data_IF_692247158189
#
_entry.id   IF_692247158189
#
_cell.length_a   1.000
_cell.length_b   1.000
_cell.length_c   1.000
_cell.angle_alpha   90.00
_cell.angle_beta   90.00
_cell.angle_gamma   90.00
#
_symmetry.space_group_name_H-M   'P 1'
#
loop_
_entity.id
_entity.type
_entity.pdbx_description
1 polymer ?
#
# COMPACT_ATOMS: atom_id res chain seq x y z
N UNK A 1 55.42 -63.58 -47.06
CA UNK A 1 55.16 -63.78 -45.68
C UNK A 1 54.66 -62.58 -45.08
N UNK A 2 53.54 -62.97 -43.96
CA UNK A 2 52.64 -61.60 -43.45
C UNK A 2 51.25 -60.91 -43.69
N UNK A 3 50.56 -60.80 -44.11
CA UNK A 3 49.43 -60.46 -44.63
C UNK A 3 49.00 -59.35 -43.17
N UNK A 4 48.91 -58.00 -43.37
CA UNK A 4 48.52 -57.18 -42.37
C UNK A 4 47.06 -56.87 -42.98
N UNK A 5 46.03 -56.67 -42.32
CA UNK A 5 44.63 -56.71 -42.03
C UNK A 5 44.35 -55.10 -41.71
N UNK A 6 43.90 -54.36 -42.19
CA UNK A 6 42.95 -52.97 -41.64
C UNK A 6 41.81 -53.35 -41.73
N UNK A 7 41.62 -53.01 -40.16
CA UNK A 7 39.83 -52.91 -39.93
C UNK A 7 39.73 -51.56 -40.36
N UNK A 8 38.72 -51.05 -41.08
CA UNK A 8 37.80 -50.13 -41.15
C UNK A 8 36.69 -49.37 -40.30
N UNK A 9 36.64 -49.03 -38.93
CA UNK A 9 35.87 -48.58 -38.54
C UNK A 9 35.20 -46.84 -38.94
N UNK A 10 33.82 -47.08 -39.38
CA UNK A 10 33.23 -46.23 -39.89
C UNK A 10 32.58 -45.53 -38.26
N UNK A 11 32.89 -44.29 -38.21
CA UNK A 11 32.25 -43.59 -37.18
C UNK A 11 30.99 -42.81 -38.03
N UNK A 12 30.02 -43.01 -37.52
CA UNK A 12 28.83 -42.43 -37.66
C UNK A 12 28.56 -41.17 -36.61
N UNK A 13 29.19 -39.94 -37.32
CA UNK A 13 28.66 -38.56 -36.50
C UNK A 13 27.38 -38.59 -36.63
N UNK A 14 26.78 -38.71 -35.83
CA UNK A 14 25.03 -38.26 -35.45
C UNK A 14 25.05 -36.48 -35.39
N UNK A 15 24.87 -35.32 -36.60
CA UNK A 15 24.56 -34.34 -36.25
C UNK A 15 23.84 -34.02 -35.37
N UNK A 16 23.14 -34.00 -33.60
CA UNK A 16 21.93 -33.24 -33.39
C UNK A 16 21.44 -31.75 -33.83
N UNK A 17 20.78 -31.80 -34.70
CA UNK A 17 20.33 -30.13 -34.95
C UNK A 17 19.60 -30.21 -33.81
N UNK A 18 20.19 -29.17 -33.18
CA UNK A 18 19.28 -28.40 -32.04
C UNK A 18 19.09 -27.28 -32.43
N UNK A 19 17.32 -27.51 -32.75
CA UNK A 19 16.56 -26.33 -32.62
C UNK A 19 16.49 -25.04 -31.77
N UNK A 20 17.22 -24.09 -31.58
CA UNK A 20 16.81 -23.37 -30.45
C UNK A 20 15.49 -22.50 -31.04
N UNK A 21 14.70 -22.59 -30.91
CA UNK A 21 13.40 -22.04 -31.29
C UNK A 21 13.64 -20.74 -30.45
N UNK A 22 14.53 -19.58 -30.79
CA UNK A 22 14.37 -18.50 -30.67
C UNK A 22 12.62 -17.62 -30.32
N UNK A 23 12.40 -18.35 -28.58
CA UNK A 23 10.81 -17.58 -28.42
C UNK A 23 11.64 -16.19 -28.57
N UNK A 24 10.81 -15.33 -29.49
CA UNK A 24 10.62 -13.93 -29.72
C UNK A 24 9.54 -13.33 -28.32
N UNK A 25 10.12 -12.88 -27.24
CA UNK A 25 9.35 -12.45 -26.49
C UNK A 25 8.81 -11.49 -26.75
N UNK A 26 7.50 -11.43 -27.31
CA UNK A 26 6.54 -9.97 -27.77
C UNK A 26 6.77 -9.12 -26.35
N UNK A 27 7.12 -8.21 -26.73
CA UNK A 27 7.78 -7.22 -26.20
C UNK A 27 6.05 -6.22 -25.72
N UNK A 28 5.45 -6.60 -25.98
CA UNK A 28 4.11 -5.62 -26.28
C UNK A 28 2.88 -6.33 -24.89
N UNK A 29 3.65 -7.82 -24.38
CA UNK A 29 2.73 -8.19 -23.44
C UNK A 29 3.29 -7.47 -21.67
N UNK A 30 4.14 -6.38 -21.84
CA UNK A 30 4.70 -6.20 -20.84
C UNK A 30 3.57 -4.87 -19.92
N UNK A 31 2.45 -4.56 -20.94
CA UNK A 31 1.89 -3.65 -20.51
C UNK A 31 -0.18 -3.82 -20.89
N UNK A 32 -0.21 -5.20 -20.90
CA UNK A 32 -1.70 -5.53 -21.06
C UNK A 32 -2.50 -5.58 -19.48
N UNK A 33 -1.71 -5.29 -18.63
CA UNK A 33 -2.48 -5.98 -17.27
C UNK A 33 -3.14 -4.87 -16.75
N UNK A 34 -3.11 -3.35 -17.05
CA UNK A 34 -3.80 -2.32 -16.39
C UNK A 34 -5.20 -1.40 -17.09
N UNK A 35 -5.60 -2.16 -18.14
CA UNK A 35 -6.65 -2.01 -18.72
C UNK A 35 -8.17 -2.12 -18.51
N UNK A 36 -8.93 -1.01 -18.30
CA UNK A 36 -10.13 -1.36 -17.74
C UNK A 36 -10.67 -2.39 -19.04
N UNK A 37 -11.28 -3.47 -18.30
CA UNK A 37 -12.13 -4.40 -19.37
C UNK A 37 -13.59 -4.05 -19.35
N UNK A 38 -13.90 -3.27 -20.61
CA UNK A 38 -15.76 -2.89 -20.61
C UNK A 38 -16.24 -3.86 -21.56
N UNK A 39 -17.29 -4.85 -20.84
CA UNK A 39 -18.23 -5.56 -21.94
C UNK A 39 -19.24 -5.07 -22.25
N UNK A 40 -19.35 -5.12 -23.55
CA UNK A 40 -19.99 -4.57 -24.71
C UNK A 40 -21.61 -4.86 -23.95
N UNK A 41 -22.41 -4.22 -23.84
CA UNK A 41 -24.22 -4.54 -23.85
C UNK A 41 -24.39 -4.01 -24.64
N UNK A 42 -25.63 -4.53 -24.83
CA UNK A 42 -27.28 -4.09 -26.11
C UNK A 42 -26.93 -2.96 -26.21
N UNK A 43 -27.31 -2.72 -27.65
CA UNK A 43 -27.18 -1.23 -28.00
C UNK A 43 -25.49 -0.17 -27.62
N UNK A 44 -24.80 -0.48 -27.24
CA UNK A 44 -23.29 0.15 -26.85
C UNK A 44 -22.87 0.56 -28.48
N UNK A 45 -22.47 1.91 -28.13
CA UNK A 45 -21.68 2.18 -29.56
C UNK A 45 -20.34 2.64 -29.08
N UNK A 46 -19.26 2.63 -29.97
CA UNK A 46 -17.79 2.70 -29.51
C UNK A 46 -17.89 4.85 -28.80
N UNK A 47 -18.81 5.37 -29.48
CA UNK A 47 -18.96 6.58 -29.52
C UNK A 47 -19.63 6.91 -27.43
N UNK A 48 -20.76 6.02 -27.34
CA UNK A 48 -21.18 5.82 -25.97
C UNK A 48 -19.78 5.65 -25.02
N UNK A 49 -19.12 4.60 -25.10
CA UNK A 49 -18.21 4.51 -24.54
C UNK A 49 -17.24 5.40 -24.21
N UNK A 50 -16.81 5.85 -25.39
CA UNK A 50 -15.77 6.99 -25.31
C UNK A 50 -16.56 7.76 -24.24
N UNK A 51 -17.64 9.02 -24.49
CA UNK A 51 -18.50 9.57 -24.04
C UNK A 51 -18.11 9.30 -22.45
N UNK A 52 -18.74 8.05 -22.29
CA UNK A 52 -18.69 7.85 -20.67
C UNK A 52 -17.77 7.77 -20.21
N UNK A 53 -16.84 7.23 -20.67
CA UNK A 53 -15.36 6.23 -19.81
C UNK A 53 -14.07 7.70 -20.00
N UNK A 54 -14.28 8.02 -21.22
CA UNK A 54 -12.43 8.86 -21.45
C UNK A 54 -13.11 10.21 -21.90
N UNK A 55 -11.76 11.09 -21.37
CA UNK A 55 -11.84 12.41 -21.73
C UNK A 55 -11.51 13.26 -23.06
N UNK A 56 -11.69 12.31 -23.96
CA UNK A 56 -10.68 12.79 -25.32
C UNK A 56 -11.65 12.58 -26.61
N UNK A 57 -12.07 14.02 -27.04
CA UNK A 57 -12.64 13.82 -28.54
C UNK A 57 -12.25 13.12 -29.59
N UNK A 58 -11.05 12.43 -29.88
CA UNK A 58 -10.54 11.03 -31.13
C UNK A 58 -10.83 9.72 -30.01
N UNK A 59 -11.16 9.71 -29.12
CA UNK A 59 -11.29 8.59 -28.52
C UNK A 59 -11.86 7.62 -28.88
N UNK A 60 -12.79 7.50 -30.12
CA UNK A 60 -13.69 6.53 -30.23
C UNK A 60 -12.50 6.26 -31.75
N UNK A 61 -11.43 6.54 -32.46
CA UNK A 61 -10.46 6.42 -33.44
C UNK A 61 -9.33 5.84 -32.40
N UNK A 62 -8.93 6.12 -31.59
CA UNK A 62 -7.76 5.48 -30.66
C UNK A 62 -8.12 4.16 -30.11
N UNK A 63 -9.75 4.08 -29.71
CA UNK A 63 -10.20 2.79 -29.11
C UNK A 63 -10.14 1.63 -30.57
N UNK A 64 -10.75 2.19 -31.22
CA UNK A 64 -10.98 1.50 -32.57
C UNK A 64 -9.64 0.78 -33.00
N UNK A 65 -8.56 1.73 -33.00
CA UNK A 65 -7.04 1.42 -33.34
C UNK A 65 -6.51 -0.07 -32.52
N UNK A 66 -6.92 0.50 -31.09
CA UNK A 66 -6.36 -0.22 -29.95
C UNK A 66 -6.74 -1.40 -29.92
N UNK A 67 -7.88 -1.97 -29.79
CA UNK A 67 -9.02 -2.71 -29.52
C UNK A 67 -8.86 -3.38 -31.26
N UNK A 68 -8.30 -3.10 -32.33
CA UNK A 68 -8.26 -3.74 -33.65
C UNK A 68 -9.83 -3.69 -34.07
N UNK A 69 -10.61 -2.99 -33.76
CA UNK A 69 -11.75 -3.03 -33.63
C UNK A 69 -12.71 -2.93 -35.78
N UNK A 70 -12.78 -4.02 -36.16
CA UNK A 70 -13.12 -3.89 -37.73
C UNK A 70 -14.13 -2.74 -38.26
N UNK A 71 -15.68 -3.15 -37.27
CA UNK A 71 -16.88 -2.08 -37.32
C UNK A 71 -16.92 -1.72 -36.20
N UNK A 72 -16.69 -0.06 -36.61
CA UNK A 72 -17.08 0.65 -35.17
C UNK A 72 -18.55 1.16 -35.03
N UNK A 73 -19.20 1.10 -36.06
CA UNK A 73 -20.74 1.09 -35.71
C UNK A 73 -21.84 0.07 -35.46
N UNK A 74 -20.80 -1.26 -35.01
CA UNK A 74 -21.17 -2.15 -34.43
C UNK A 74 -20.64 -3.21 -33.88
N UNK A 75 -20.62 -3.41 -31.90
CA UNK A 75 -19.94 -4.07 -31.33
C UNK A 75 -20.81 -5.08 -31.05
N UNK A 76 -20.15 -6.17 -31.31
CA UNK A 76 -21.11 -7.72 -30.55
C UNK A 76 -20.89 -7.34 -29.70
N UNK A 77 -22.84 -7.87 -28.23
CA UNK A 77 -22.79 -7.64 -27.14
C UNK A 77 -22.07 -8.84 -26.64
N UNK A 78 -21.42 -8.30 -25.43
CA UNK A 78 -20.31 -9.58 -24.37
C UNK A 78 -19.09 -9.71 -25.27
N UNK A 79 -18.85 -9.05 -25.87
CA UNK A 79 -16.97 -8.49 -26.58
C UNK A 79 -16.67 -7.33 -25.28
N UNK A 80 -14.96 -8.04 -25.35
CA UNK A 80 -14.39 -7.12 -24.12
C UNK A 80 -13.73 -5.97 -25.13
N UNK A 81 -13.81 -4.83 -24.48
CA UNK A 81 -12.96 -3.47 -25.29
C UNK A 81 -12.28 -3.48 -24.12
N UNK A 82 -10.98 -3.07 -24.53
CA UNK A 82 -9.85 -2.81 -23.37
C UNK A 82 -9.98 -1.29 -23.75
N UNK A 83 -9.82 -0.59 -22.62
CA UNK A 83 -9.88 1.03 -22.65
C UNK A 83 -8.52 1.32 -21.74
N UNK A 84 -7.42 1.97 -21.90
CA UNK A 84 -6.15 2.20 -21.07
C UNK A 84 -6.58 3.11 -20.09
N UNK A 85 -5.95 2.56 -19.11
CA UNK A 85 -6.08 3.31 -17.68
C UNK A 85 -6.23 4.92 -17.97
N UNK A 86 -5.09 5.42 -17.93
CA UNK A 86 -4.17 6.63 -18.55
C UNK A 86 -5.34 7.34 -19.68
N UNK A 87 -6.66 7.39 -20.37
CA UNK A 87 -7.54 7.73 -21.16
C UNK A 87 -8.92 7.56 -20.01
N UNK A 88 -8.90 7.04 -19.17
CA UNK A 88 -10.36 7.19 -18.55
C UNK A 88 -10.48 8.53 -17.88
N UNK A 89 -11.37 8.37 -17.60
CA UNK A 89 -12.11 10.29 -16.58
C UNK A 89 -11.81 10.04 -15.46
N UNK A 90 -11.33 10.81 -14.97
CA UNK A 90 -10.83 10.84 -13.67
C UNK A 90 -11.09 12.58 -13.11
N UNK A 91 -12.05 13.01 -11.98
CA UNK A 91 -12.08 13.75 -11.41
C UNK A 91 -11.57 14.17 -9.90
N UNK A 92 -11.03 15.09 -9.61
CA UNK A 92 -10.42 15.43 -8.34
C UNK A 92 -11.30 15.68 -7.45
N UNK A 93 -10.81 14.92 -6.59
CA UNK A 93 -11.73 14.44 -5.52
C UNK A 93 -11.15 15.30 -4.25
N UNK A 94 -11.61 14.72 -2.84
CA UNK A 94 -11.36 15.19 -1.49
C UNK A 94 -11.21 14.18 -0.14
N UNK A 95 -10.24 14.50 0.56
CA UNK A 95 -10.15 13.58 1.87
C UNK A 95 -10.65 14.16 2.58
N UNK A 96 -11.57 13.43 3.94
CA UNK A 96 -11.81 13.74 4.89
C UNK A 96 -11.21 13.75 6.14
N UNK A 97 -11.29 14.28 6.52
CA UNK A 97 -10.66 14.29 8.38
C UNK A 97 -11.98 13.60 9.29
N UNK A 98 -11.46 12.29 9.44
CA UNK A 98 -12.82 11.56 10.85
C UNK A 98 -12.37 11.56 12.00
N UNK A 99 -11.03 11.95 12.69
CA UNK A 99 -10.74 11.70 13.61
C UNK A 99 -9.03 12.92 13.86
N UNK A 100 -9.21 13.57 14.87
CA UNK A 100 -8.12 14.51 15.12
C UNK A 100 -7.96 13.86 16.77
N UNK A 101 -6.35 13.75 17.16
CA UNK A 101 -5.96 13.74 18.51
C UNK A 101 -4.15 15.00 18.44
N UNK A 102 -4.45 15.89 19.54
CA UNK A 102 -3.21 16.57 19.90
C UNK A 102 -3.37 17.65 18.77
N UNK A 103 -1.59 17.93 18.73
CA UNK A 103 -1.40 19.25 17.60
C UNK A 103 -0.96 18.54 15.97
N UNK A 104 -2.16 18.68 15.04
CA UNK A 104 -1.96 18.66 13.91
C UNK A 104 -2.22 20.05 13.17
N UNK A 105 -1.20 20.16 12.10
CA UNK A 105 -1.41 21.27 11.34
C UNK A 105 -1.86 20.85 9.52
N UNK A 106 -2.07 21.85 8.81
CA UNK A 106 -2.84 22.08 7.77
C UNK A 106 -2.46 23.14 7.40
N UNK A 107 -1.61 22.67 5.55
CA UNK A 107 -0.85 23.53 5.18
C UNK A 107 -2.16 23.82 3.79
N UNK A 108 -2.71 24.55 2.99
CA UNK A 108 -3.21 24.56 2.37
C UNK A 108 -2.04 24.69 0.46
N UNK A 109 -3.09 23.84 -0.43
CA UNK A 109 -2.12 23.98 -1.29
C UNK A 109 -2.05 25.58 -2.23
N UNK A 110 -0.73 26.43 -2.32
CA UNK A 110 -0.60 27.66 -2.61
C UNK A 110 -0.45 28.64 -1.65
N UNK A 111 -0.36 28.43 -0.35
CA UNK A 111 -0.43 28.99 0.91
C UNK A 111 0.69 28.41 1.91
N UNK A 112 1.37 29.52 2.38
CA UNK A 112 2.61 29.26 3.69
C UNK A 112 1.68 29.40 4.79
N UNK A 113 0.53 29.63 5.23
CA UNK A 113 -0.27 30.02 6.52
C UNK A 113 -0.73 28.45 6.67
N UNK A 114 -0.46 27.91 8.45
CA UNK A 114 -0.68 27.07 8.69
C UNK A 114 -2.03 27.35 9.42
N UNK A 115 -3.01 26.17 9.83
CA UNK A 115 -4.03 26.14 10.13
C UNK A 115 -4.12 24.89 10.96
N UNK A 116 -4.97 25.07 12.27
CA UNK A 116 -4.92 23.49 13.22
C UNK A 116 -6.15 22.69 12.16
N UNK A 117 -5.86 21.35 12.35
CA UNK A 117 -6.22 20.75 11.61
C UNK A 117 -7.58 20.42 12.82
N UNK A 118 -8.72 20.24 12.49
CA UNK A 118 -10.19 19.70 13.04
C UNK A 118 -10.61 18.79 12.20
N UNK A 119 -11.57 17.62 13.08
CA UNK A 119 -12.78 17.22 12.61
C UNK A 119 -13.45 17.47 11.91
N UNK A 120 -13.73 17.03 10.35
CA UNK A 120 -15.18 17.72 9.38
C UNK A 120 -14.04 18.54 8.35
N UNK A 121 -12.73 18.74 8.38
CA UNK A 121 -11.80 19.52 7.38
C UNK A 121 -12.01 18.89 6.33
N UNK A 122 -11.81 19.53 5.11
CA UNK A 122 -11.77 18.75 3.65
C UNK A 122 -10.23 19.24 3.40
N UNK A 123 -9.89 17.87 2.93
CA UNK A 123 -8.55 17.72 2.19
C UNK A 123 -8.59 17.76 0.61
N UNK A 124 -7.15 19.13 -0.11
CA UNK A 124 -8.07 18.63 -1.63
C UNK A 124 -6.46 18.30 -1.66
N UNK A 125 -6.03 18.47 -2.87
CA UNK A 125 -5.28 18.31 -3.60
C UNK A 125 -3.55 19.20 -3.49
N UNK A 126 -2.81 18.47 -3.27
CA UNK A 126 -1.42 19.08 -2.80
C UNK A 126 -1.75 19.86 -1.56
N UNK A 127 -2.60 19.46 -0.78
CA UNK A 127 -2.46 19.89 0.61
C UNK A 127 -1.69 19.16 1.47
N UNK A 128 -1.39 19.36 2.57
CA UNK A 128 0.11 18.90 3.62
C UNK A 128 -0.60 19.07 4.60
N UNK A 129 -0.10 17.91 5.56
CA UNK A 129 -0.87 17.86 6.75
C UNK A 129 0.36 17.02 7.58
N UNK A 130 0.73 18.17 9.07
CA UNK A 130 1.93 17.95 9.67
C UNK A 130 1.09 17.41 10.72
N UNK A 131 1.61 16.34 11.52
CA UNK A 131 1.52 15.69 13.07
C UNK A 131 2.72 16.35 13.61
N UNK A 132 2.49 17.10 14.87
CA UNK A 132 3.89 16.93 15.60
C UNK A 132 3.44 15.98 16.65
N UNK A 133 2.88 16.26 17.55
CA UNK A 133 2.64 15.26 18.93
C UNK A 133 1.03 14.54 18.90
N UNK A 134 0.58 14.74 17.81
CA UNK A 134 -0.76 14.83 17.67
C UNK A 134 -1.15 13.54 16.76
N UNK A 135 -2.20 12.79 16.20
CA UNK A 135 -2.69 11.83 14.66
C UNK A 135 -3.40 12.75 14.40
N UNK A 136 -4.10 12.06 13.15
CA UNK A 136 -5.23 12.22 12.49
C UNK A 136 -5.56 10.92 11.42
N UNK A 137 -6.82 10.87 11.57
CA UNK A 137 -7.25 9.90 10.64
C UNK A 137 -7.95 10.75 9.57
N UNK A 138 -7.38 10.23 8.34
CA UNK A 138 -7.69 10.57 6.59
C UNK A 138 -8.71 9.45 6.34
N UNK A 139 -9.97 9.78 5.72
CA UNK A 139 -11.02 8.87 5.32
C UNK A 139 -11.03 9.33 3.42
N UNK A 140 -10.40 8.57 2.65
CA UNK A 140 -10.80 8.88 1.03
C UNK A 140 -11.84 8.75 0.71
N UNK A 141 -12.08 9.17 -0.98
CA UNK A 141 -13.72 8.79 -1.04
C UNK A 141 -13.93 7.41 -1.62
N UNK A 142 -12.88 6.37 -1.60
CA UNK A 142 -12.94 4.79 -1.95
C UNK A 142 -13.35 4.57 -0.37
N UNK A 143 -13.63 5.23 1.20
CA UNK A 143 -13.46 4.56 1.74
C UNK A 143 -11.86 4.10 2.80
N UNK A 144 -11.06 4.11 1.76
CA UNK A 144 -9.88 4.17 2.32
C UNK A 144 -9.57 4.48 3.40
N UNK A 145 -8.95 4.56 4.81
CA UNK A 145 -8.31 5.53 5.56
C UNK A 145 -7.03 5.07 5.93
N UNK A 146 -6.16 6.44 6.17
CA UNK A 146 -4.77 6.88 6.38
C UNK A 146 -4.77 7.31 7.48
N UNK A 147 -4.26 6.55 8.92
CA UNK A 147 -3.82 7.29 9.95
C UNK A 147 -2.54 7.91 9.99
N UNK A 148 -2.63 9.08 10.10
CA UNK A 148 -1.19 10.01 10.15
C UNK A 148 -0.65 10.14 11.74
N UNK A 149 0.49 9.75 11.87
CA UNK A 149 1.39 9.20 12.93
C UNK A 149 1.69 10.63 13.62
N UNK A 150 1.96 10.71 14.99
CA UNK A 150 3.21 11.70 15.59
C UNK A 150 4.10 11.88 14.68
N UNK A 151 4.94 12.97 14.59
CA UNK A 151 6.02 13.52 13.82
C UNK A 151 6.28 13.37 12.60
N UNK A 152 5.21 13.04 11.84
CA UNK A 152 5.15 13.01 10.61
C UNK A 152 4.74 14.31 9.93
N UNK A 153 4.40 13.97 8.24
CA UNK A 153 4.32 15.05 7.21
C UNK A 153 3.89 14.13 5.55
N UNK A 154 3.09 14.58 5.56
CA UNK A 154 2.22 14.03 4.32
C UNK A 154 1.76 14.71 3.61
N UNK A 155 1.79 14.65 2.07
CA UNK A 155 1.18 15.67 1.24
C UNK A 155 -0.09 14.99 0.10
N UNK A 156 -0.51 15.51 0.07
CA UNK A 156 -1.73 14.77 -1.13
C UNK A 156 -1.84 15.38 -2.42
N UNK A 157 -0.59 13.97 -2.82
CA UNK A 157 0.05 14.57 -4.21
C UNK A 157 -1.41 14.71 -4.96
N UNK A 158 -1.90 13.44 -5.68
CA UNK A 158 -3.07 13.28 -6.32
C UNK A 158 -3.90 12.72 -5.67
N UNK A 159 -5.56 13.05 -5.21
CA UNK A 159 -6.77 12.59 -5.44
C UNK A 159 -7.70 12.52 -6.43
N UNK A 160 -7.79 11.64 -6.97
CA UNK A 160 -8.91 11.59 -8.02
C UNK A 160 -9.71 10.31 -8.04
N UNK A 161 -11.09 10.03 -8.52
CA UNK A 161 -12.32 9.25 -8.52
C UNK A 161 -12.83 9.45 -9.51
N UNK A 162 -13.47 8.38 -9.76
CA UNK A 162 -13.97 8.25 -11.87
C UNK A 162 -15.76 7.45 -10.65
N UNK A 163 -17.13 7.86 -10.36
CA UNK A 163 -18.12 7.22 -10.07
C UNK A 163 -18.47 6.19 -10.88
N UNK A 164 -18.58 5.99 -12.13
CA UNK A 164 -19.15 5.46 -13.13
C UNK A 164 -17.89 4.48 -13.13
N UNK A 165 -16.87 4.30 -13.14
CA UNK A 165 -15.81 3.07 -12.66
C UNK A 165 -15.21 2.49 -11.62
N UNK A 166 -15.71 3.19 -10.75
CA UNK A 166 -14.99 3.27 -10.00
C UNK A 166 -13.84 3.41 -9.49
N UNK A 167 -13.23 4.06 -9.92
CA UNK A 167 -11.53 4.17 -10.42
C UNK A 167 -11.18 4.80 -9.46
N UNK A 168 -10.26 4.29 -8.26
CA UNK A 168 -9.55 5.48 -7.43
C UNK A 168 -7.84 5.72 -7.93
N UNK A 169 -7.55 7.27 -7.87
CA UNK A 169 -6.21 6.88 -8.06
C UNK A 169 -5.76 8.29 -7.03
N UNK A 170 -5.25 7.72 -6.00
CA UNK A 170 -4.73 8.17 -4.70
C UNK A 170 -3.53 8.05 -4.26
N UNK A 171 -2.83 9.49 -4.61
CA UNK A 171 -1.06 9.10 -4.51
C UNK A 171 -0.84 10.41 -2.93
N UNK A 172 -0.53 9.65 -2.07
CA UNK A 172 0.16 10.35 -0.92
C UNK A 172 1.81 10.42 -0.97
N UNK A 173 2.25 11.56 -0.50
CA UNK A 173 3.83 11.88 -0.37
C UNK A 173 3.85 11.84 1.22
N UNK A 174 4.82 10.41 1.99
CA UNK A 174 4.63 10.84 3.16
C UNK A 174 6.34 11.12 3.37
N UNK A 175 6.63 12.60 3.55
CA UNK A 175 7.86 13.18 3.35
C UNK A 175 8.67 13.24 4.42
N UNK A 176 7.82 12.72 5.44
CA UNK A 176 8.67 11.99 6.87
C UNK A 176 7.52 11.27 7.68
N UNK A 177 8.62 10.54 8.48
CA UNK A 177 7.14 10.07 9.69
C UNK A 177 6.84 8.64 9.47
N UNK A 178 5.64 8.69 10.31
CA UNK A 178 4.76 6.96 9.94
C UNK A 178 3.16 6.82 9.66
N UNK A 179 2.88 6.50 8.78
CA UNK A 179 1.26 6.63 8.32
C UNK A 179 0.94 4.79 8.45
N UNK A 180 -0.37 4.58 8.60
CA UNK A 180 -0.78 3.34 8.56
C UNK A 180 -2.26 3.34 7.92
N UNK A 181 -2.27 2.58 6.90
CA UNK A 181 -3.31 2.75 5.76
C UNK A 181 -3.56 1.42 5.42
N UNK A 182 -5.28 1.64 5.73
CA UNK A 182 -6.44 -0.02 5.63
C UNK A 182 -6.85 0.83 4.04
N UNK A 183 -6.67 0.23 3.19
CA UNK A 183 -6.66 0.54 1.31
C UNK A 183 -7.88 -0.46 1.58
N UNK A 184 -9.00 -0.25 0.74
CA UNK A 184 -10.50 -1.27 0.52
C UNK A 184 -10.02 -1.67 -0.84
N UNK A 185 -10.36 -2.52 -1.06
CA UNK A 185 -10.55 -3.51 -2.16
C UNK A 185 -11.38 -3.24 -3.01
N UNK A 186 -10.62 -2.69 -4.16
CA UNK A 186 -10.89 -2.10 -5.56
C UNK A 186 -11.31 -2.85 -6.67
N UNK A 187 -12.89 -2.79 -6.94
CA UNK A 187 -13.28 -3.37 -7.65
C UNK A 187 -13.22 -3.77 -8.99
N UNK A 188 -12.14 -2.98 -9.67
CA UNK A 188 -11.53 -3.14 -10.75
C UNK A 188 -10.09 -3.21 -10.58
N UNK A 189 -9.36 -3.85 -11.85
CA UNK A 189 -7.86 -3.93 -11.84
C UNK A 189 -6.90 -2.37 -11.83
N UNK A 190 -7.54 -1.60 -11.91
CA UNK A 190 -7.00 0.03 -12.95
C UNK A 190 -6.87 0.91 -11.72
N UNK A 191 -7.49 0.89 -10.19
CA UNK A 191 -7.39 1.55 -9.25
C UNK A 191 -5.86 1.66 -8.48
N UNK A 192 -5.88 2.99 -8.34
CA UNK A 192 -4.30 2.96 -7.58
C UNK A 192 -4.26 3.81 -6.44
N UNK A 193 -3.60 2.61 -5.47
CA UNK A 193 -3.21 3.66 -4.11
C UNK A 193 -1.52 3.60 -4.16
N UNK A 194 -1.11 4.31 -3.64
CA UNK A 194 0.29 4.78 -3.32
C UNK A 194 0.46 5.47 -2.24
N UNK A 195 1.86 5.05 -1.57
CA UNK A 195 2.57 5.90 -0.69
C UNK A 195 3.95 6.00 -1.30
N UNK A 196 4.55 7.07 -1.99
CA UNK A 196 5.31 7.37 -2.15
C UNK A 196 6.59 8.25 -0.87
N UNK A 197 7.66 7.90 -0.93
CA UNK A 197 8.51 8.43 0.06
C UNK A 197 9.66 8.95 -0.79
N UNK A 198 10.63 9.80 -0.54
CA UNK A 198 12.05 9.85 -1.44
C UNK A 198 12.76 8.59 -1.44
N UNK A 199 12.71 7.88 -0.93
CA UNK A 199 13.22 6.13 -1.14
C UNK A 199 12.89 5.02 -2.00
N UNK A 200 11.67 5.29 -1.76
CA UNK A 200 10.60 4.60 -2.87
C UNK A 200 9.16 4.64 -2.59
N UNK A 201 8.53 3.82 -3.42
CA UNK A 201 6.63 4.19 -4.06
C UNK A 201 6.09 2.37 -3.03
N UNK A 202 5.17 2.37 -2.35
CA UNK A 202 4.29 1.40 -1.85
C UNK A 202 3.08 1.58 -3.10
N UNK A 203 2.71 0.80 -3.83
CA UNK A 203 1.41 0.75 -4.64
C UNK A 203 0.78 -0.70 -4.10
N UNK A 204 -0.48 -0.56 -3.60
CA UNK A 204 -1.43 -1.40 -3.23
C UNK A 204 -2.87 -1.73 -3.53
N UNK A 205 -3.62 -2.84 -3.27
CA UNK A 205 -4.53 -2.98 -3.42
C UNK A 205 -5.24 -3.86 -3.06
N UNK A 206 -6.25 -3.15 -1.49
CA UNK A 206 -7.23 -3.67 -1.02
C UNK A 206 -6.42 -4.41 0.08
N UNK A 207 -5.81 -3.81 1.22
CA UNK A 207 -4.54 -3.96 2.10
C UNK A 207 -4.95 -3.22 3.18
N UNK A 208 -3.49 -3.67 4.27
CA UNK A 208 -3.46 -3.21 5.65
C UNK A 208 -1.97 -2.89 5.76
N UNK A 209 -1.42 -1.72 5.78
CA UNK A 209 0.07 -1.74 5.84
C UNK A 209 -0.05 -0.63 6.54
N UNK A 210 2.04 -0.86 7.01
CA UNK A 210 2.17 0.71 7.94
C UNK A 210 3.52 1.31 6.88
N UNK A 211 3.64 2.20 6.97
CA UNK A 211 4.86 2.92 6.16
C UNK A 211 6.00 3.97 6.90
N UNK A 212 7.03 4.16 6.83
CA UNK A 212 7.82 4.78 8.05
C UNK A 212 8.92 5.55 6.63
N UNK A 213 9.20 7.10 6.82
CA UNK A 213 9.75 7.96 5.55
C UNK A 213 10.78 8.18 7.02
N UNK A 214 11.98 7.64 7.09
CA UNK A 214 13.41 7.75 7.96
C UNK A 214 14.59 8.50 7.29
N UNK A 215 15.45 9.02 7.67
CA UNK A 215 16.78 8.71 7.66
C UNK A 215 17.93 7.82 8.58
N UNK A 216 18.42 6.98 7.72
CA UNK A 216 19.89 6.29 8.65
C UNK A 216 20.57 6.98 9.68
N UNK A 217 21.57 6.42 10.44
CA UNK A 217 22.83 7.12 11.28
C UNK A 217 23.39 7.89 9.94
N UNK A 218 23.83 7.66 9.03
CA UNK A 218 24.32 8.55 7.76
C UNK A 218 23.85 9.89 7.19
N UNK A 219 22.47 9.65 7.69
CA UNK A 219 21.22 10.93 7.07
C UNK A 219 20.97 10.13 5.42
N UNK A 220 21.58 8.84 5.19
CA UNK A 220 20.37 8.27 3.89
C UNK A 220 19.08 7.97 3.98
N UNK A 221 18.22 8.93 3.22
CA UNK A 221 16.66 8.55 3.48
C UNK A 221 16.24 7.01 3.08
N UNK A 222 15.46 6.91 4.17
CA UNK A 222 14.60 5.53 3.77
C UNK A 222 13.60 5.07 4.17
N UNK A 223 12.61 4.05 3.38
CA UNK A 223 11.60 3.71 3.62
C UNK A 223 11.33 2.35 3.96
N UNK A 224 10.20 2.00 5.31
CA UNK A 224 10.29 0.53 5.74
C UNK A 224 8.82 0.48 5.68
N UNK A 225 8.07 -0.49 4.96
CA UNK A 225 7.46 -0.94 4.73
C UNK A 225 6.74 -2.10 5.21
N UNK A 226 5.70 -2.38 6.30
CA UNK A 226 5.12 -3.23 7.23
C UNK A 226 3.75 -3.90 6.13
N UNK A 227 3.68 -5.27 5.85
CA UNK A 227 2.09 -5.54 5.16
C UNK A 227 1.71 -6.28 6.09
N UNK A 228 0.63 -5.86 6.52
CA UNK A 228 -0.34 -6.69 7.65
C UNK A 228 -1.32 -7.49 6.94
N UNK A 229 -1.83 -7.36 5.79
CA UNK A 229 -2.63 -8.28 5.54
C UNK A 229 -2.85 -7.70 3.85
N UNK A 230 -3.17 -8.65 3.25
CA UNK A 230 -3.21 -8.69 1.26
C UNK A 230 -2.19 -8.58 1.06
N UNK A 231 -1.97 -8.32 -0.26
CA UNK A 231 -0.47 -8.26 -0.73
C UNK A 231 0.40 -6.48 -1.29
N UNK A 232 1.24 -6.31 -1.32
CA UNK A 232 1.11 -4.90 -2.04
C UNK A 232 3.11 -5.20 -2.80
N UNK A 233 3.32 -3.96 -3.76
CA UNK A 233 4.44 -3.67 -4.31
C UNK A 233 5.19 -2.65 -3.69
N UNK A 234 6.26 -2.87 -3.31
CA UNK A 234 7.48 -1.95 -3.35
C UNK A 234 8.65 -1.78 -4.22
N UNK A 235 8.03 -0.67 -5.02
CA UNK A 235 9.42 0.29 -6.28
C UNK A 235 10.00 0.92 -5.52
N UNK A 236 11.33 0.89 -6.27
CA UNK A 236 12.39 1.85 -6.53
C UNK A 236 12.67 2.36 -8.20
N UNK A 237 13.87 3.54 -8.19
CA UNK A 237 14.57 2.89 -9.39
C UNK A 237 14.74 1.86 -9.94
N UNK A 238 15.53 1.71 -9.07
CA UNK A 238 16.55 0.16 -9.10
C UNK A 238 15.72 -1.26 -9.10
N UNK A 239 14.81 -1.24 -8.61
CA UNK A 239 14.54 -2.68 -8.70
C UNK A 239 12.97 -2.47 -7.69
N UNK A 240 12.39 -3.87 -7.90
CA UNK A 240 10.85 -4.13 -6.89
C UNK A 240 10.59 -5.05 -6.68
N UNK A 241 9.44 -4.62 -4.87
CA UNK A 241 9.95 -6.35 -3.91
C UNK A 241 8.06 -6.39 -3.94
N UNK A 242 7.56 -7.54 -4.50
CA UNK A 242 5.99 -7.96 -3.77
C UNK A 242 6.63 -8.48 -2.61
N UNK A 243 5.47 -8.01 -1.85
CA UNK A 243 5.01 -8.48 0.02
C UNK A 243 4.35 -9.19 -0.23
N UNK A 244 4.41 -10.48 0.80
CA UNK A 244 3.21 -10.90 1.12
C UNK A 244 2.21 -10.66 2.90
N UNK A 245 1.50 -10.78 3.13
CA UNK A 245 0.99 -10.82 4.53
C UNK A 245 1.62 -11.35 5.60
N UNK A 246 2.37 -10.25 6.46
CA UNK A 246 3.19 -10.34 7.25
C UNK A 246 4.66 -10.47 6.66
N UNK A 247 5.11 -9.78 5.66
CA UNK A 247 6.45 -9.29 5.20
C UNK A 247 6.28 -8.17 5.67
N UNK A 248 7.85 -7.24 5.25
CA UNK A 248 8.53 -6.11 5.39
C UNK A 248 9.62 -5.91 4.83
N UNK A 249 9.71 -4.75 3.97
CA UNK A 249 10.81 -4.64 3.41
C UNK A 249 11.45 -3.22 3.90
N UNK A 250 12.56 -3.17 3.10
CA UNK A 250 13.19 -1.67 3.28
C UNK A 250 13.75 -0.97 2.05
N UNK A 251 13.57 -0.26 1.55
CA UNK A 251 14.33 0.88 0.90
C UNK A 251 15.22 1.79 0.95
N UNK A 252 16.26 1.75 0.85
CA UNK A 252 16.97 2.84 0.73
C UNK A 252 17.50 3.89 -0.98
N UNK A 253 17.36 5.20 -0.43
CA UNK A 253 17.13 5.94 -1.69
C UNK A 253 18.40 5.91 -2.73
N UNK A 254 18.52 5.80 -3.90
CA UNK A 254 19.59 5.32 -4.39
C UNK A 254 20.33 3.82 -4.66
N UNK A 255 19.86 3.28 -3.16
CA UNK A 255 20.13 1.88 -3.47
C UNK A 255 19.25 0.71 -3.66
N UNK A 256 18.01 1.09 -3.86
CA UNK A 256 16.91 0.23 -4.08
C UNK A 256 16.03 -0.75 -3.39
N UNK A 257 15.79 -1.44 -3.32
CA UNK A 257 14.50 -2.21 -1.97
C UNK A 257 15.07 -4.00 -2.04
N UNK A 258 15.37 -3.31 -0.55
CA UNK A 258 15.86 -5.40 -0.11
C UNK A 258 15.15 -6.34 -0.03
N UNK A 259 15.79 -7.50 0.16
CA UNK A 259 14.57 -8.59 0.62
C UNK A 259 13.86 -8.54 1.74
N UNK A 260 12.27 -9.38 1.14
CA UNK A 260 11.63 -9.04 2.45
C UNK A 260 12.06 -9.85 3.19
N UNK A 261 11.53 -9.46 4.59
CA UNK A 261 11.46 -10.05 5.92
C UNK A 261 10.74 -10.44 6.50
N UNK A 262 10.26 -11.57 7.28
CA UNK A 262 8.89 -11.55 8.02
C UNK A 262 9.00 -10.45 9.53
N UNK A 263 8.00 -10.69 9.68
CA UNK A 263 7.62 -9.81 10.71
C UNK A 263 7.61 -10.53 11.91
N UNK A 264 8.00 -9.52 13.04
CA UNK A 264 7.75 -10.28 14.51
C UNK A 264 6.31 -10.76 14.36
N UNK A 265 5.84 -11.95 15.43
CA UNK A 265 4.83 -12.52 15.41
C UNK A 265 4.01 -11.46 16.71
N UNK A 266 2.38 -11.58 16.84
CA UNK A 266 1.72 -11.22 17.99
C UNK A 266 2.03 -11.32 19.24
N UNK A 267 2.79 -10.31 20.14
CA UNK A 267 3.21 -10.79 21.35
C UNK A 267 2.07 -11.67 22.25
N UNK A 268 2.61 -13.28 22.73
CA UNK A 268 1.15 -13.43 23.67
C UNK A 268 1.16 -13.04 25.20
N UNK A 269 0.26 -13.29 25.22
CA UNK A 269 -0.40 -12.47 27.09
C UNK A 269 -0.86 -13.34 27.57
N UNK A 270 0.30 -12.63 29.04
CA UNK A 270 0.49 -13.80 30.42
C UNK A 270 -1.14 -13.03 30.62
N UNK A 271 -1.66 -14.60 30.94
CA UNK A 271 -2.76 -14.23 31.63
C UNK A 271 -2.59 -14.21 33.38
N UNK A 272 -2.94 -12.97 33.78
CA UNK A 272 -3.08 -13.55 35.23
C UNK A 272 -4.30 -13.58 35.98
N UNK A 273 -4.99 -14.39 36.65
CA UNK A 273 -5.84 -15.26 37.02
C UNK A 273 -6.95 -13.99 37.96
N UNK A 274 -6.41 -12.78 37.63
CA UNK A 274 -7.22 -11.58 38.47
C UNK A 274 -8.29 -10.99 37.58
N UNK A 275 -9.76 -11.42 37.81
CA UNK A 275 -10.56 -10.87 37.44
C UNK A 275 -11.00 -9.19 37.99
N UNK A 276 -9.99 -8.37 38.50
CA UNK A 276 -10.23 -7.05 39.70
C UNK A 276 -9.62 -6.16 38.76
N UNK A 277 -10.39 -5.45 38.09
CA UNK A 277 -9.86 -4.32 37.43
C UNK A 277 -9.67 -2.85 38.19
N UNK A 278 -8.39 -3.47 39.05
CA UNK A 278 -8.08 -2.17 39.69
C UNK A 278 -6.56 -1.69 39.83
N UNK A 279 -7.02 -0.15 39.48
CA UNK A 279 -5.99 0.73 38.87
C UNK A 279 -4.46 0.86 40.05
N UNK A 280 -3.51 0.95 39.75
CA UNK A 280 -3.03 0.66 38.22
C UNK A 280 -3.22 -1.00 37.61
N UNK A 281 -4.09 -0.67 36.71
CA UNK A 281 -3.89 -2.38 35.84
C UNK A 281 -2.69 -2.60 35.33
N UNK A 282 -1.93 -3.99 35.75
CA UNK A 282 -0.30 -4.58 34.98
C UNK A 282 -1.00 -5.19 33.76
N UNK A 283 -0.93 -5.13 32.47
CA UNK A 283 -0.76 -6.00 31.67
C UNK A 283 0.41 -6.45 30.68
N UNK A 284 0.67 -7.85 30.83
CA UNK A 284 1.83 -8.57 30.58
C UNK A 284 1.78 -9.67 29.63
N UNK A 285 2.74 -9.26 28.82
CA UNK A 285 3.26 -10.60 27.77
C UNK A 285 4.19 -10.98 27.49
N UNK A 286 4.63 -12.31 27.13
CA UNK A 286 5.97 -12.74 26.65
C UNK A 286 6.85 -12.21 26.02
N UNK A 287 8.06 -12.05 26.24
CA UNK A 287 9.02 -11.29 25.33
C UNK A 287 9.23 -12.48 23.88
N UNK A 288 9.26 -11.32 22.95
CA UNK A 288 9.24 -12.30 21.73
C UNK A 288 11.05 -12.15 21.59
N UNK A 289 11.32 -12.94 20.84
CA UNK A 289 12.46 -13.06 20.13
C UNK A 289 13.07 -12.69 19.13
N UNK A 290 14.07 -11.83 19.23
CA UNK A 290 14.15 -10.80 18.43
C UNK A 290 13.72 -8.96 18.71
N UNK A 291 12.80 -9.22 19.82
CA UNK A 291 12.12 -7.83 19.48
C UNK A 291 13.35 -6.72 20.34
N UNK A 292 13.24 -5.73 20.29
CA UNK A 292 14.19 -4.55 20.47
C UNK A 292 13.50 -3.58 21.70
N UNK A 293 11.94 -3.67 20.87
CA UNK A 293 11.26 -3.03 22.03
C UNK A 293 9.99 -3.20 21.53
N UNK A 294 9.12 -3.11 22.69
CA UNK A 294 7.33 -3.13 21.86
C UNK A 294 6.58 -1.42 21.81
N UNK A 295 5.50 -1.46 20.79
CA UNK A 295 5.07 0.15 20.70
C UNK A 295 3.86 -0.87 21.58
N UNK A 296 2.82 -0.16 22.88
CA UNK A 296 1.52 -0.18 22.81
C UNK A 296 1.16 1.44 22.34
N UNK A 297 -0.52 0.94 21.63
CA UNK A 297 -1.10 2.15 20.80
C UNK A 297 -2.50 2.05 21.41
N UNK A 298 -3.05 2.74 22.45
CA UNK A 298 -3.99 2.70 23.19
C UNK A 298 -5.16 3.64 22.19
N UNK A 299 -6.42 3.04 22.01
CA UNK A 299 -7.40 3.35 21.08
C UNK A 299 -8.88 3.34 22.17
N UNK A 300 -9.78 4.46 21.37
CA UNK A 300 -11.00 4.88 22.40
C UNK A 300 -11.74 4.96 21.15
N UNK A 301 -13.03 4.21 20.83
CA UNK A 301 -13.69 4.48 19.28
C UNK A 301 -12.84 4.55 18.40
N UNK A 302 -11.89 3.83 17.87
CA UNK A 302 -10.94 3.44 16.63
C UNK A 302 -10.18 4.94 16.59
N UNK A 303 -10.20 5.93 17.53
CA UNK A 303 -9.51 7.52 17.69
C UNK A 303 -8.21 6.75 18.48
N UNK A 304 -6.84 6.89 18.26
CA UNK A 304 -5.20 6.81 18.19
C UNK A 304 -5.60 7.39 20.08
N UNK A 305 -5.56 7.61 21.12
CA UNK A 305 -5.60 8.56 22.43
C UNK A 305 -4.05 8.32 22.45
N UNK A 306 -3.00 7.11 22.62
CA UNK A 306 -2.09 7.12 23.07
C UNK A 306 -0.89 6.25 22.37
N UNK A 307 0.64 6.67 22.33
CA UNK A 307 1.26 5.71 21.73
C UNK A 307 2.71 5.64 22.63
N UNK A 308 2.93 4.62 23.20
CA UNK A 308 4.20 4.26 24.03
C UNK A 308 5.17 3.87 23.35
N UNK A 309 6.27 3.34 23.61
CA UNK A 309 7.56 2.78 23.56
C UNK A 309 8.42 2.07 24.62
N UNK A 310 8.40 0.92 24.71
CA UNK A 310 8.94 0.58 26.15
C UNK A 310 10.12 -0.99 25.90
N UNK A 311 11.14 -0.82 26.68
CA UNK A 311 11.95 -2.11 26.31
C UNK A 311 10.77 -3.51 27.19
N UNK A 312 10.13 -3.34 28.31
CA UNK A 312 9.53 -4.17 29.28
C UNK A 312 8.67 -4.42 28.44
N UNK A 313 8.56 -6.10 29.07
CA UNK A 313 7.22 -6.78 28.76
C UNK A 313 6.01 -6.36 29.56
N UNK A 314 5.55 -5.65 29.96
CA UNK A 314 4.48 -5.15 30.85
C UNK A 314 4.08 -3.46 30.54
N UNK A 315 2.77 -3.36 30.53
CA UNK A 315 2.41 -1.90 30.46
C UNK A 315 1.37 -2.30 31.77
N UNK A 316 1.43 -0.42 31.98
CA UNK A 316 0.75 0.10 33.54
C UNK A 316 -0.38 0.63 33.09
N UNK A 317 -1.57 0.10 32.75
CA UNK A 317 -2.63 1.34 33.15
C UNK A 317 -2.92 1.67 34.14
N UNK A 318 -3.28 3.24 33.79
CA UNK A 318 -3.38 4.13 35.35
C UNK A 318 -3.53 5.78 34.47
N UNK A 319 -4.79 6.47 35.40
CA UNK A 319 -5.16 7.64 35.15
C UNK A 319 -5.69 7.48 34.05
N UNK A 320 -6.58 7.05 33.93
CA UNK A 320 -7.78 6.19 33.03
C UNK A 320 -9.02 6.68 33.74
N UNK A 321 -10.29 7.37 33.05
CA UNK A 321 -11.82 7.15 33.07
C UNK A 321 -11.90 6.02 32.29
N UNK A 322 -13.25 5.75 33.11
CA UNK A 322 -13.93 4.71 33.24
C UNK A 322 -14.19 4.80 31.62
N UNK A 323 -14.11 3.63 31.29
CA UNK A 323 -14.56 2.97 29.62
C UNK A 323 -14.38 2.13 29.05
N UNK A 324 -14.48 1.83 27.49
CA UNK A 324 -14.29 0.88 27.03
C UNK A 324 -12.87 1.33 26.11
N UNK A 325 -11.83 0.18 26.12
CA UNK A 325 -10.63 0.93 25.57
C UNK A 325 -9.83 -0.55 24.70
N UNK A 326 -8.99 0.34 23.93
CA UNK A 326 -8.26 -1.65 22.97
C UNK A 326 -7.13 -0.82 23.07
N UNK A 327 -6.14 -2.21 23.13
CA UNK A 327 -4.55 -1.77 23.32
C UNK A 327 -4.10 -2.43 22.18
N UNK A 328 -3.27 -2.03 21.13
CA UNK A 328 -2.59 -2.45 20.60
C UNK A 328 -1.10 -2.54 20.73
N UNK A 329 -0.66 -4.11 20.93
CA UNK A 329 0.92 -4.38 21.19
C UNK A 329 1.27 -4.96 20.28
N UNK A 330 2.55 -4.61 19.87
CA UNK A 330 3.52 -5.17 19.04
C UNK A 330 4.81 -4.66 19.39
N UNK A 331 5.77 -5.82 18.70
CA UNK A 331 7.42 -5.99 19.12
C UNK A 331 7.78 -5.16 17.92
N UNK A 332 9.05 -4.33 17.96
CA UNK A 332 9.92 -3.47 17.08
C UNK A 332 11.43 -4.55 16.97
N UNK A 333 11.63 -4.92 16.21
CA UNK A 333 12.85 -5.60 15.84
C UNK A 333 13.93 -4.78 15.62
N UNK A 334 15.57 -4.86 15.53
CA UNK A 334 16.33 -4.28 15.63
C UNK A 334 16.61 -3.54 14.16
N UNK A 335 16.22 -3.71 13.07
CA UNK A 335 16.08 -3.15 11.82
C UNK A 335 14.74 -1.97 11.95
N UNK A 336 13.86 -1.99 13.06
CA UNK A 336 12.55 -0.79 13.34
C UNK A 336 11.52 -1.72 12.58
N UNK A 337 11.58 -2.25 12.13
CA UNK A 337 10.31 -3.19 11.96
C UNK A 337 8.86 -3.26 12.80
N UNK A 338 7.49 -2.75 12.73
CA UNK A 338 6.86 -2.71 13.52
C UNK A 338 6.03 -4.54 13.17
N UNK A 339 6.51 -5.33 14.00
CA UNK A 339 5.75 -6.83 13.98
C UNK A 339 3.96 -6.60 13.65
N UNK A 340 3.48 -7.77 14.42
CA UNK A 340 2.06 -7.61 14.13
C UNK A 340 0.79 -7.69 15.03
N UNK A 341 -0.11 -6.80 15.60
CA UNK A 341 -0.81 -6.12 16.70
C UNK A 341 -1.47 -7.32 17.12
N UNK A 342 -1.10 -7.60 18.79
CA UNK A 342 -1.89 -7.94 19.54
C UNK A 342 -3.21 -6.96 19.88
N UNK A 343 -4.45 -7.26 19.90
CA UNK A 343 -5.46 -6.32 20.26
C UNK A 343 -5.97 -7.18 21.98
N UNK A 344 -5.83 -6.50 22.54
CA UNK A 344 -6.34 -6.54 24.25
C UNK A 344 -7.49 -5.88 24.13
N UNK A 345 -8.38 -6.01 24.62
CA UNK A 345 -9.89 -4.93 24.89
C UNK A 345 -10.29 -4.92 26.55
N UNK A 346 -10.09 -3.76 27.13
CA UNK A 346 -9.76 -3.72 28.29
C UNK A 346 -11.18 -2.60 28.86
N UNK A 347 -11.97 -3.42 29.77
CA UNK A 347 -13.22 -2.37 30.10
C UNK A 347 -13.05 -1.87 31.68
N UNK A 348 -12.66 -0.42 32.34
CA UNK A 348 -12.17 0.14 33.15
C UNK A 348 -13.76 0.53 33.89
N UNK A 349 -13.83 0.00 34.89
CA UNK A 349 -15.14 0.52 36.19
C UNK A 349 -15.52 1.75 35.96
#
# INVERSE_FOLDING_TARGET
MKALNYCLTAVFCAFLMINTATVVADENLANTNNDLRYVVKQNDTIWGICKTYVDDPLCWKKLVKYNQIVNPKYLPPNSIILIPNQWLKTQQTTALVVAVEGEVSLTRNGSDQRYFLSVGDILGQQDTVQALNGSAMIEFADQSRLLLKANSIIRMATLQYNDVTQLVNTRIELLKGRVKASVEKATNDVSRYEIETPAAVAAVRGTEFRVASDSDEDGQLLMRTELLTGALLVSSDANAQALSAGEAVMALEGKGVAEPVKLLPRPEMVVTGARSFQLPYRIRWQPLNKAKSYIITLLQNDAQLREESTQDTYFDIQNMVSGSYQLLIRGVDQQGFEGRDRLVKVNLP
#
